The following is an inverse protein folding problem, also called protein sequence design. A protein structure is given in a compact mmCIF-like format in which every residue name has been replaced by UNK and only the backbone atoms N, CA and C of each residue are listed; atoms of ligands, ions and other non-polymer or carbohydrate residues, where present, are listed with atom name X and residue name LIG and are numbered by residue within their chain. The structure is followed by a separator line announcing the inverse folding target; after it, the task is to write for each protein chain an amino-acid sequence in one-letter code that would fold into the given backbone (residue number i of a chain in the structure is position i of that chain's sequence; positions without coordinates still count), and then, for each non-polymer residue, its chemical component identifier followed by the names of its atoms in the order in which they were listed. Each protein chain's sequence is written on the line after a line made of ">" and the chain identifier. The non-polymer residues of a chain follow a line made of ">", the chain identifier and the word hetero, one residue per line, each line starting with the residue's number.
data_IF_073742796459
#
_entry.id   IF_073742796459
#
_cell.length_a   1.000
_cell.length_b   1.000
_cell.length_c   1.000
_cell.angle_alpha   90.00
_cell.angle_beta   90.00
_cell.angle_gamma   90.00
#
_symmetry.space_group_name_H-M   'P 1'
#
loop_
_entity.id
_entity.type
_entity.pdbx_description
1 polymer ?
#
# COMPACT_ATOMS: atom_id res chain seq x y z
N UNK A 1 -38.90 -20.78 -9.49
CA UNK A 1 -38.02 -21.72 -9.48
C UNK A 1 -37.34 -22.06 -8.10
N UNK A 2 -37.55 -23.29 -7.70
CA UNK A 2 -36.72 -23.71 -6.84
C UNK A 2 -35.67 -24.85 -7.18
N UNK A 3 -34.77 -25.00 -6.15
CA UNK A 3 -33.41 -26.06 -7.23
C UNK A 3 -33.45 -27.35 -7.46
N UNK A 4 -35.08 -28.45 -6.91
CA UNK A 4 -35.56 -28.96 -7.33
C UNK A 4 -35.92 -29.62 -8.95
N UNK A 5 -36.57 -28.43 -9.11
CA UNK A 5 -36.72 -27.78 -10.66
C UNK A 5 -35.46 -27.87 -11.61
N UNK A 6 -34.31 -27.64 -10.98
CA UNK A 6 -33.34 -27.82 -12.04
C UNK A 6 -33.11 -28.92 -12.42
N UNK A 7 -33.00 -28.87 -13.93
CA UNK A 7 -32.84 -30.24 -14.83
C UNK A 7 -33.69 -30.74 -15.04
N UNK A 8 -35.07 -31.00 -14.49
CA UNK A 8 -36.15 -31.52 -14.62
C UNK A 8 -36.77 -30.79 -16.15
N UNK A 9 -38.17 -31.69 -16.61
CA UNK A 9 -38.89 -31.60 -17.38
C UNK A 9 -39.90 -30.89 -17.15
N UNK A 10 -40.19 -29.57 -17.97
CA UNK A 10 -41.18 -27.88 -17.49
C UNK A 10 -40.19 -27.23 -15.87
N UNK A 11 -38.99 -27.64 -15.69
CA UNK A 11 -38.11 -26.80 -15.02
C UNK A 11 -37.41 -26.13 -15.78
N UNK A 12 -35.98 -25.33 -14.61
CA UNK A 12 -35.24 -24.55 -15.73
C UNK A 12 -33.96 -25.13 -15.79
N UNK A 13 -33.29 -24.79 -16.77
CA UNK A 13 -31.61 -25.54 -17.09
C UNK A 13 -30.51 -24.20 -16.75
N UNK A 14 -29.98 -24.13 -16.07
CA UNK A 14 -28.78 -22.88 -15.93
C UNK A 14 -28.04 -22.85 -17.20
N UNK A 15 -28.03 -21.74 -17.39
CA UNK A 15 -27.33 -21.48 -18.56
C UNK A 15 -25.33 -22.14 -19.02
N UNK A 16 -25.59 -22.26 -19.61
CA UNK A 16 -23.61 -23.15 -19.57
C UNK A 16 -23.06 -21.88 -19.94
N UNK A 17 -23.34 -20.77 -19.63
CA UNK A 17 -22.51 -19.80 -20.08
C UNK A 17 -21.77 -18.67 -18.85
N UNK A 18 -21.03 -18.67 -18.33
CA UNK A 18 -20.20 -18.06 -16.92
C UNK A 18 -20.17 -16.56 -17.76
N UNK A 19 -20.82 -15.40 -16.84
CA UNK A 19 -20.17 -14.39 -16.83
C UNK A 19 -19.30 -14.06 -16.60
N UNK A 20 -18.44 -12.58 -17.41
CA UNK A 20 -17.25 -12.16 -16.80
C UNK A 20 -16.90 -12.22 -15.61
N UNK A 21 -15.87 -12.58 -15.24
CA UNK A 21 -15.05 -12.11 -13.42
C UNK A 21 -15.14 -10.75 -13.35
N UNK A 22 -15.06 -9.74 -14.44
CA UNK A 22 -15.03 -8.64 -14.53
C UNK A 22 -16.29 -8.10 -14.20
N UNK A 23 -17.51 -8.36 -14.30
CA UNK A 23 -18.79 -8.04 -13.80
C UNK A 23 -18.91 -8.05 -12.30
N UNK A 24 -18.23 -9.14 -11.58
CA UNK A 24 -18.33 -9.02 -9.88
C UNK A 24 -16.91 -8.10 -9.35
N UNK A 25 -16.26 -7.99 -10.52
CA UNK A 25 -14.57 -7.30 -10.04
C UNK A 25 -15.09 -5.66 -10.07
N UNK A 26 -16.22 -5.61 -10.98
CA UNK A 26 -16.38 -4.05 -11.28
C UNK A 26 -17.14 -3.61 -9.71
N UNK A 27 -17.87 -4.26 -9.23
CA UNK A 27 -18.55 -3.85 -8.01
C UNK A 27 -17.76 -4.23 -6.78
N UNK A 28 -16.36 -4.04 -6.96
CA UNK A 28 -15.11 -4.17 -5.69
C UNK A 28 -15.56 -2.98 -4.84
N UNK A 29 -15.66 -1.67 -4.78
CA UNK A 29 -16.21 -0.73 -4.50
C UNK A 29 -17.16 -0.89 -3.43
N UNK A 30 -18.44 -1.26 -4.17
CA UNK A 30 -19.63 -1.27 -3.49
C UNK A 30 -19.58 -2.90 -2.45
N UNK A 31 -19.05 -4.07 -2.71
CA UNK A 31 -19.23 -5.31 -1.94
C UNK A 31 -18.26 -4.36 -0.95
N UNK A 32 -17.22 -4.25 -1.13
CA UNK A 32 -15.75 -3.73 -0.17
C UNK A 32 -16.36 -3.09 1.00
N UNK A 33 -17.44 -1.81 1.01
CA UNK A 33 -17.82 -1.23 1.29
C UNK A 33 -19.45 -1.43 2.09
N UNK A 34 -19.59 -2.46 1.65
CA UNK A 34 -21.06 -3.13 2.42
C UNK A 34 -22.45 -2.94 2.23
N UNK A 35 -22.60 -2.41 0.99
CA UNK A 35 -23.34 -1.59 -0.11
C UNK A 35 -24.70 -2.85 -0.10
N UNK A 36 -25.85 -2.36 0.87
CA UNK A 36 -27.19 -3.39 0.73
C UNK A 36 -26.72 -4.41 2.22
N UNK A 37 -26.03 -4.82 2.79
CA UNK A 37 -25.48 -5.06 3.85
C UNK A 37 -25.22 -4.47 5.02
N UNK A 38 -24.35 -3.49 4.75
CA UNK A 38 -24.03 -2.81 6.03
C UNK A 38 -24.29 -1.04 5.66
N UNK A 39 -25.47 -0.13 5.67
CA UNK A 39 -25.59 1.15 5.67
C UNK A 39 -24.62 1.86 5.91
N UNK A 40 -24.41 1.84 7.53
CA UNK A 40 -23.31 2.96 8.64
C UNK A 40 -21.94 3.14 7.44
N UNK A 41 -21.62 1.58 7.30
CA UNK A 41 -20.01 1.32 6.74
C UNK A 41 -20.15 2.06 5.52
N UNK A 42 -21.08 1.62 4.32
CA UNK A 42 -21.24 2.18 3.02
C UNK A 42 -21.21 3.41 2.83
N UNK A 43 -22.12 4.31 4.07
CA UNK A 43 -22.09 6.19 3.78
C UNK A 43 -20.80 6.44 4.53
N UNK A 44 -19.93 5.56 4.86
CA UNK A 44 -18.56 6.40 5.40
C UNK A 44 -17.57 5.99 4.52
N UNK A 45 -17.53 5.24 3.27
CA UNK A 45 -16.55 4.45 3.28
C UNK A 45 -16.78 4.78 1.60
N UNK A 46 -18.10 4.90 0.93
CA UNK A 46 -18.05 5.48 -0.21
C UNK A 46 -18.57 6.49 -0.63
N UNK A 47 -18.07 7.52 -2.07
CA UNK A 47 -16.55 6.68 -2.48
C UNK A 47 -15.70 6.44 -1.63
N UNK A 48 -14.36 5.55 -2.21
CA UNK A 48 -13.58 5.00 -1.32
C UNK A 48 -12.29 6.38 -1.77
N UNK A 49 -11.18 6.94 -1.04
CA UNK A 49 -10.18 7.43 -1.06
C UNK A 49 -9.17 7.09 -1.72
N UNK A 50 -9.00 6.19 -2.26
CA UNK A 50 -7.90 5.47 -2.64
C UNK A 50 -7.94 3.80 -3.46
N UNK A 51 -7.91 3.95 -5.43
CA UNK A 51 -7.76 2.59 -5.39
C UNK A 51 -6.52 2.21 -5.84
N UNK A 52 -5.39 1.49 -5.45
CA UNK A 52 -4.39 0.61 -6.28
C UNK A 52 -4.76 -0.47 -7.09
N UNK A 53 -4.20 -0.26 -8.10
CA UNK A 53 -4.27 -1.35 -9.65
C UNK A 53 -3.10 -1.11 -9.79
N UNK A 54 -3.14 -2.84 -11.08
CA UNK A 54 -2.03 -2.42 -12.41
C UNK A 54 -2.66 -1.34 -13.13
N UNK A 55 -1.34 -0.70 -14.22
CA UNK A 55 -2.00 -0.23 -15.37
C UNK A 55 -2.57 -1.21 -16.33
N UNK A 56 -2.44 -2.42 -16.21
CA UNK A 56 -2.60 -3.15 -17.58
C UNK A 56 -4.40 -3.74 -17.49
N UNK A 57 -5.12 -3.39 -16.30
CA UNK A 57 -6.59 -3.41 -15.74
C UNK A 57 -7.61 -2.16 -15.93
N UNK A 58 -6.43 -1.30 -16.43
CA UNK A 58 -7.56 0.11 -16.42
C UNK A 58 -8.62 -0.28 -17.56
N UNK A 59 -8.44 -0.62 -18.60
CA UNK A 59 -9.75 -1.00 -19.75
C UNK A 59 -10.81 -1.88 -19.22
N UNK A 60 -10.27 -3.01 -18.40
CA UNK A 60 -11.44 -4.34 -18.22
C UNK A 60 -11.91 -3.54 -16.53
N UNK A 61 -11.33 -3.64 -15.48
CA UNK A 61 -11.53 -2.95 -14.02
C UNK A 61 -11.71 -2.13 -14.02
N UNK A 62 -11.09 -1.02 -14.14
CA UNK A 62 -11.61 1.04 -13.81
C UNK A 62 -12.36 0.95 -14.67
N UNK A 63 -12.39 0.95 -15.85
CA UNK A 63 -13.41 1.44 -16.70
C UNK A 63 -15.20 1.33 -16.27
N UNK A 64 -15.24 -0.38 -16.40
CA UNK A 64 -16.44 -0.89 -15.61
C UNK A 64 -16.56 -0.67 -14.07
N UNK A 65 -15.57 -0.57 -13.18
CA UNK A 65 -15.99 -0.20 -12.02
C UNK A 65 -16.61 1.59 -11.98
N UNK A 66 -16.07 2.24 -12.80
CA UNK A 66 -16.51 3.59 -12.46
C UNK A 66 -17.70 4.21 -13.27
N UNK A 67 -18.09 3.28 -14.30
CA UNK A 67 -19.03 3.21 -15.60
C UNK A 67 -20.32 2.62 -14.19
N UNK A 68 -20.04 1.43 -13.58
CA UNK A 68 -21.25 1.00 -12.72
C UNK A 68 -21.48 1.74 -11.62
N UNK A 69 -20.43 2.54 -10.81
CA UNK A 69 -20.52 3.65 -9.74
C UNK A 69 -21.54 4.73 -10.45
N UNK A 70 -21.15 5.13 -11.70
CA UNK A 70 -22.23 6.33 -11.78
C UNK A 70 -23.52 5.87 -12.25
N UNK A 71 -23.63 4.46 -13.06
CA UNK A 71 -24.91 4.50 -13.13
C UNK A 71 -25.98 3.83 -12.37
N UNK A 72 -25.03 3.06 -11.12
CA UNK A 72 -25.91 2.73 -9.66
C UNK A 72 -26.05 3.76 -8.91
N UNK A 73 -25.38 4.92 -8.49
CA UNK A 73 -25.04 5.50 -7.38
C UNK A 73 -24.84 7.10 -8.08
N UNK A 74 -24.90 7.37 -8.91
CA UNK A 74 -24.63 8.59 -9.37
C UNK A 74 -23.20 9.21 -8.71
N UNK A 75 -22.08 8.80 -8.57
CA UNK A 75 -21.20 8.97 -8.09
C UNK A 75 -19.78 8.24 -9.06
N UNK A 76 -18.52 8.75 -8.19
CA UNK A 76 -17.17 7.83 -9.10
C UNK A 76 -17.03 7.13 -7.55
N UNK A 77 -16.43 5.71 -8.08
CA UNK A 77 -16.72 4.84 -6.88
C UNK A 77 -15.16 5.22 -6.34
N UNK A 78 -13.98 5.98 -6.30
CA UNK A 78 -12.98 6.61 -5.56
C UNK A 78 -12.30 7.81 -6.01
N UNK A 79 -11.98 8.46 -5.05
CA UNK A 79 -11.31 10.25 -5.28
C UNK A 79 -9.54 9.86 -6.43
N UNK A 80 -8.76 8.88 -6.07
CA UNK A 80 -7.93 8.72 -6.05
C UNK A 80 -7.60 7.14 -7.11
N UNK A 81 -6.31 7.14 -8.18
CA UNK A 81 -6.12 5.85 -8.16
C UNK A 81 -4.76 5.71 -8.14
N UNK A 82 -4.10 5.22 -7.77
CA UNK A 82 -2.42 4.84 -7.56
C UNK A 82 -2.47 3.93 -8.54
N UNK A 83 -1.97 4.08 -9.79
CA UNK A 83 -1.30 2.92 -10.75
C UNK A 83 -0.56 2.46 -10.50
N UNK A 84 0.28 1.22 -10.50
CA UNK A 84 1.49 0.52 -10.16
C UNK A 84 1.94 0.34 -11.42
N UNK A 85 3.43 0.18 -12.20
CA UNK A 85 4.16 -1.10 -12.94
C UNK A 85 3.79 -2.12 -12.70
N UNK A 86 4.67 -3.16 -13.46
CA UNK A 86 4.57 -4.37 -13.50
C UNK A 86 5.92 -4.78 -12.86
N UNK A 87 5.62 -5.96 -12.16
CA UNK A 87 7.20 -6.67 -11.15
C UNK A 87 7.52 -7.40 -12.42
N UNK A 88 8.67 -7.33 -12.87
CA UNK A 88 9.69 -7.57 -13.76
C UNK A 88 10.83 -8.93 -12.56
N UNK A 89 10.84 -10.17 -13.78
CA UNK A 89 12.42 -10.86 -13.22
C UNK A 89 13.45 -10.03 -12.70
N UNK A 90 14.24 -11.06 -12.43
CA UNK A 90 15.85 -9.95 -12.37
C UNK A 90 16.63 -10.06 -13.39
N UNK A 91 15.96 -10.32 -14.94
CA UNK A 91 16.54 -10.18 -15.80
C UNK A 91 15.74 -8.73 -16.62
N UNK A 92 14.32 -8.03 -15.60
CA UNK A 92 14.06 -6.87 -16.39
C UNK A 92 12.60 -7.47 -17.53
N UNK A 93 12.21 -8.48 -17.52
CA UNK A 93 11.12 -9.21 -18.22
C UNK A 93 10.10 -9.89 -17.46
N UNK A 94 8.97 -9.67 -18.08
CA UNK A 94 7.41 -9.52 -17.70
C UNK A 94 7.41 -10.88 -17.06
N UNK A 95 7.16 -11.23 -16.15
CA UNK A 95 7.01 -12.12 -15.22
C UNK A 95 5.45 -13.14 -15.69
N UNK A 96 5.39 -14.34 -16.06
CA UNK A 96 4.44 -15.03 -16.84
C UNK A 96 4.47 -16.62 -16.38
N UNK A 97 3.53 -16.90 -16.37
CA UNK A 97 3.56 -18.68 -15.69
C UNK A 97 4.04 -19.47 -16.55
N UNK A 98 3.66 -19.10 -17.78
CA UNK A 98 3.89 -19.38 -18.94
C UNK A 98 5.39 -19.76 -19.63
N UNK A 99 5.90 -18.69 -18.82
CA UNK A 99 7.54 -18.42 -19.04
C UNK A 99 8.21 -19.36 -18.30
N UNK A 100 7.78 -19.44 -17.15
CA UNK A 100 8.35 -19.94 -15.69
C UNK A 100 9.08 -19.28 -14.88
N UNK A 101 8.70 -17.93 -15.14
CA UNK A 101 9.91 -17.04 -14.42
C UNK A 101 9.35 -16.26 -13.24
N UNK A 102 8.09 -16.91 -12.51
CA UNK A 102 7.47 -16.06 -11.49
C UNK A 102 8.25 -16.54 -10.86
N UNK A 103 8.02 -15.55 -9.87
CA UNK A 103 8.66 -15.49 -8.25
C UNK A 103 7.52 -15.58 -6.94
N UNK A 104 7.98 -16.83 -6.20
CA UNK A 104 6.38 -17.05 -5.54
C UNK A 104 6.73 -16.33 -4.27
N UNK A 105 5.75 -14.76 -3.65
CA UNK A 105 6.03 -14.55 -2.71
C UNK A 105 6.25 -15.43 -1.42
N UNK A 106 6.24 -16.69 -1.08
CA UNK A 106 6.08 -17.12 0.20
C UNK A 106 7.23 -17.67 0.05
N UNK A 107 8.03 -18.06 -0.95
CA UNK A 107 9.77 -18.12 -0.80
C UNK A 107 10.48 -16.99 -0.54
N UNK A 108 10.37 -15.96 -0.90
CA UNK A 108 11.07 -14.68 -0.23
C UNK A 108 10.77 -14.24 0.92
N UNK A 109 9.49 -14.14 1.44
CA UNK A 109 8.97 -13.71 2.49
C UNK A 109 9.58 -14.92 3.57
N UNK A 110 10.08 -16.23 3.67
CA UNK A 110 10.56 -17.31 4.31
C UNK A 110 12.30 -16.57 4.12
N UNK A 111 12.71 -16.31 3.36
CA UNK A 111 14.30 -16.06 3.30
C UNK A 111 14.59 -14.65 3.49
N UNK A 112 13.66 -13.60 3.28
CA UNK A 112 14.07 -12.48 3.84
C UNK A 112 13.32 -11.17 4.87
N UNK A 113 12.36 -12.45 4.96
CA UNK A 113 11.19 -11.62 5.93
C UNK A 113 10.62 -10.71 5.24
N UNK A 114 9.18 -10.15 6.05
CA UNK A 114 8.02 -9.45 6.12
C UNK A 114 8.45 -7.94 5.34
N UNK A 115 9.15 -7.55 6.46
CA UNK A 115 10.31 -5.96 6.32
C UNK A 115 10.58 -5.92 5.26
N UNK A 116 11.81 -6.74 4.95
CA UNK A 116 12.29 -6.70 3.93
C UNK A 116 11.76 -6.69 2.30
N UNK A 117 10.55 -7.45 2.48
CA UNK A 117 9.90 -7.41 1.21
C UNK A 117 8.78 -6.03 1.41
N UNK A 118 8.36 -5.53 2.01
CA UNK A 118 7.72 -4.57 2.28
C UNK A 118 8.78 -3.33 1.97
N UNK A 119 9.91 -3.33 2.23
CA UNK A 119 11.09 -2.29 2.09
C UNK A 119 11.00 -2.08 0.28
N UNK A 120 11.33 -3.14 -0.37
CA UNK A 120 11.42 -3.58 -1.73
C UNK A 120 9.80 -3.01 -2.36
N UNK A 121 8.87 -3.16 -1.81
CA UNK A 121 7.32 -2.95 -2.86
C UNK A 121 7.58 -1.49 -2.52
N UNK A 122 7.62 -0.76 -1.65
CA UNK A 122 7.45 0.04 -0.79
C UNK A 122 8.43 1.49 -1.50
N UNK A 123 9.72 0.35 -2.09
CA UNK A 123 10.47 1.78 -3.18
C UNK A 123 10.04 1.74 -4.12
N UNK A 124 9.08 0.85 -4.61
CA UNK A 124 8.65 0.81 -5.96
C UNK A 124 7.86 2.47 -6.51
N UNK A 125 7.94 2.86 -7.44
CA UNK A 125 7.71 3.98 -7.70
C UNK A 125 6.16 4.49 -8.71
N UNK A 126 4.99 4.77 -8.08
CA UNK A 126 3.73 5.01 -9.11
C UNK A 126 4.15 5.04 -10.53
N UNK A 127 3.73 4.21 -11.69
CA UNK A 127 3.98 4.54 -12.93
C UNK A 127 5.03 3.66 -13.76
N UNK A 128 5.69 3.04 -12.84
CA UNK A 128 7.05 2.32 -12.93
C UNK A 128 7.10 0.50 -13.38
N UNK A 129 7.38 0.44 -13.89
CA UNK A 129 7.94 -0.73 -13.58
C UNK A 129 9.20 -1.50 -12.81
N UNK A 130 9.02 -2.07 -11.41
CA UNK A 130 10.12 -2.76 -10.81
C UNK A 130 10.58 -3.93 -10.76
N UNK A 131 11.90 -3.88 -11.00
CA UNK A 131 12.13 -5.52 -10.85
C UNK A 131 12.48 -6.21 -9.90
N UNK A 132 12.33 -7.66 -9.58
CA UNK A 132 12.30 -8.42 -7.95
C UNK A 132 13.98 -8.12 -8.13
N UNK A 133 14.70 -7.66 -6.91
CA UNK A 133 15.55 -6.98 -6.58
C UNK A 133 16.05 -7.88 -4.59
N UNK A 134 16.97 -8.48 -5.04
CA UNK A 134 16.85 -9.32 -3.73
C UNK A 134 18.12 -8.69 -3.04
N UNK A 135 19.00 -7.76 -3.39
CA UNK A 135 19.87 -6.14 -3.29
C UNK A 135 18.94 -5.52 -1.90
N UNK A 136 18.05 -5.04 -2.67
CA UNK A 136 16.64 -3.93 -2.05
C UNK A 136 16.72 -4.71 -0.57
N UNK A 137 16.04 -5.84 -0.71
CA UNK A 137 15.40 -6.64 0.41
C UNK A 137 16.31 -7.07 1.42
N UNK A 138 18.12 -7.34 1.02
CA UNK A 138 18.75 -6.94 2.33
C UNK A 138 19.08 -5.58 2.84
N UNK A 139 18.92 -4.39 2.04
CA UNK A 139 18.57 -3.41 2.59
C UNK A 139 17.91 -3.35 3.61
N UNK A 140 16.55 -3.36 2.90
CA UNK A 140 15.27 -3.45 3.95
C UNK A 140 15.70 -4.05 5.61
N UNK A 141 15.59 -5.33 4.91
CA UNK A 141 16.32 -6.26 6.31
C UNK A 141 17.23 -5.11 7.43
N UNK A 142 18.26 -5.26 6.95
CA UNK A 142 19.46 -4.58 7.83
C UNK A 142 18.83 -3.11 8.23
N UNK A 143 17.89 -2.32 7.54
CA UNK A 143 17.22 -1.42 7.97
C UNK A 143 16.29 -1.64 9.00
N UNK A 144 15.07 -2.46 8.80
CA UNK A 144 14.35 -3.08 10.28
C UNK A 144 15.22 -4.08 11.37
N UNK A 145 16.48 -4.49 11.46
CA UNK A 145 17.17 -5.09 12.14
C UNK A 145 18.19 -3.62 12.97
N UNK A 146 18.40 -2.45 12.35
CA UNK A 146 19.38 -1.26 12.90
C UNK A 146 18.11 -0.69 13.52
N UNK A 147 16.75 -0.26 12.99
CA UNK A 147 15.13 0.73 13.68
C UNK A 147 15.32 -0.46 15.08
N UNK A 148 14.91 -1.79 15.17
CA UNK A 148 15.01 -2.51 16.40
C UNK A 148 15.79 -2.30 17.43
N UNK A 149 16.77 -2.77 17.15
CA UNK A 149 18.28 -2.32 17.87
C UNK A 149 17.91 -1.08 18.45
N UNK A 150 18.24 0.40 17.60
CA UNK A 150 18.00 1.72 18.14
C UNK A 150 16.98 1.79 19.01
N UNK A 151 16.36 1.06 18.25
CA UNK A 151 14.65 1.41 19.21
C UNK A 151 14.84 0.77 20.89
N UNK A 152 15.53 -0.35 20.98
CA UNK A 152 15.70 -1.18 22.62
C UNK A 152 16.95 0.22 23.22
N UNK A 153 18.25 0.23 22.43
CA UNK A 153 18.81 1.28 22.87
C UNK A 153 18.12 2.49 23.55
N UNK A 154 17.14 3.16 22.85
CA UNK A 154 16.75 4.17 23.42
C UNK A 154 15.82 3.68 24.55
N UNK A 155 15.12 2.75 24.48
CA UNK A 155 14.04 2.17 25.70
C UNK A 155 14.72 2.10 26.94
N UNK A 156 15.50 1.51 26.72
CA UNK A 156 17.02 0.61 28.10
C UNK A 156 17.16 2.27 28.52
N UNK A 157 17.73 3.50 27.86
CA UNK A 157 17.63 4.56 28.88
C UNK A 157 17.10 5.07 29.83
N UNK A 158 15.92 4.58 29.83
CA UNK A 158 14.34 4.67 30.53
C UNK A 158 13.65 6.13 30.40
N UNK A 159 12.70 6.18 31.29
CA UNK A 159 12.18 7.83 30.81
C UNK A 159 12.86 8.62 31.31
N UNK A 160 13.30 10.10 31.46
CA UNK A 160 13.40 10.70 31.93
C UNK A 160 11.91 11.47 32.37
N UNK A 161 11.52 11.63 33.59
CA UNK A 161 10.20 12.00 34.15
C UNK A 161 9.80 13.68 33.71
N UNK A 162 10.87 13.93 32.66
CA UNK A 162 10.49 15.39 32.09
C UNK A 162 11.21 15.36 30.54
N UNK A 163 10.18 14.74 29.24
CA UNK A 163 10.27 14.74 28.04
C UNK A 163 10.78 16.28 27.75
N UNK A 164 11.93 16.17 26.77
CA UNK A 164 12.32 17.33 26.42
C UNK A 164 11.31 18.39 25.41
N UNK A 165 10.87 17.51 24.56
CA UNK A 165 9.86 17.44 23.47
C UNK A 165 8.49 18.33 23.84
N UNK A 166 8.39 18.24 24.96
CA UNK A 166 7.49 19.04 25.60
C UNK A 166 7.83 20.57 26.08
N UNK A 167 9.25 21.01 26.03
CA UNK A 167 9.47 22.04 26.34
C UNK A 167 9.67 23.53 25.82
N UNK A 168 9.27 23.20 24.53
CA UNK A 168 8.81 24.31 23.58
C UNK A 168 7.58 24.91 24.38
N UNK A 169 6.48 24.30 24.82
CA UNK A 169 5.27 25.03 25.83
C UNK A 169 6.09 25.99 27.03
N UNK A 170 7.70 25.16 27.38
CA UNK A 170 8.09 25.72 28.82
C UNK A 170 9.26 26.27 29.05
N UNK A 171 9.23 26.77 27.50
CA UNK A 171 10.77 27.99 27.59
C UNK A 171 12.13 27.27 27.89
N UNK A 172 12.43 25.91 27.93
CA UNK A 172 13.72 25.44 28.08
C UNK A 172 14.10 25.05 26.65
N UNK A 173 14.97 26.06 26.45
CA UNK A 173 16.53 26.14 25.07
C UNK A 173 17.14 25.09 25.07
N UNK A 174 16.91 23.97 24.19
CA UNK A 174 18.15 23.34 23.98
C UNK A 174 19.54 23.90 23.90
N UNK A 175 20.31 23.53 24.83
CA UNK A 175 21.49 24.38 24.65
C UNK A 175 22.38 23.67 23.30
N UNK A 176 22.28 22.51 23.32
CA UNK A 176 23.28 21.80 22.59
C UNK A 176 22.98 22.03 20.79
N UNK A 177 23.91 22.93 20.18
CA UNK A 177 24.07 23.05 19.19
C UNK A 177 23.46 22.05 17.83
N UNK A 178 23.80 20.90 18.21
CA UNK A 178 23.70 19.76 17.18
C UNK A 178 22.46 18.97 17.48
N UNK A 179 22.28 19.05 18.85
CA UNK A 179 20.47 18.52 18.88
C UNK A 179 19.35 19.57 18.10
N UNK A 180 19.82 20.95 18.21
CA UNK A 180 18.75 21.67 17.76
C UNK A 180 19.02 21.71 15.65
N UNK A 181 19.83 21.44 15.59
CA UNK A 181 20.51 21.02 14.06
C UNK A 181 19.56 19.59 13.43
N UNK A 182 19.79 18.92 14.68
CA UNK A 182 18.86 17.19 14.46
C UNK A 182 17.54 17.53 14.39
N UNK A 183 16.63 18.63 15.48
CA UNK A 183 15.52 18.60 15.68
C UNK A 183 15.07 19.37 14.31
N UNK A 184 15.66 20.32 13.64
CA UNK A 184 15.38 21.32 12.60
C UNK A 184 15.28 20.70 11.51
N UNK A 185 16.32 19.95 11.05
CA UNK A 185 16.38 18.60 9.98
C UNK A 185 14.81 17.83 9.93
N UNK A 186 14.84 17.03 11.50
CA UNK A 186 13.85 16.37 11.56
C UNK A 186 12.38 17.15 11.36
N UNK A 187 12.17 18.90 11.51
CA UNK A 187 11.12 18.94 11.32
C UNK A 187 11.02 19.42 10.23
N UNK A 188 12.31 19.59 9.53
CA UNK A 188 11.95 19.16 7.79
C UNK A 188 11.29 17.96 7.07
N UNK A 189 12.36 17.37 7.45
CA UNK A 189 11.77 16.18 7.11
C UNK A 189 10.24 15.34 7.60
N UNK A 190 9.67 16.01 8.53
CA UNK A 190 8.39 15.80 8.67
C UNK A 190 7.55 16.42 7.33
N UNK A 191 7.66 17.75 7.15
CA UNK A 191 6.68 18.15 5.92
C UNK A 191 7.31 17.71 4.84
N UNK A 192 8.44 17.81 4.32
CA UNK A 192 8.56 16.58 2.93
C UNK A 192 7.93 15.51 3.31
N UNK A 193 8.33 14.66 4.07
CA UNK A 193 7.55 13.26 4.00
C UNK A 193 5.85 13.36 3.69
N UNK A 194 5.35 14.32 4.41
CA UNK A 194 3.59 14.45 4.67
C UNK A 194 3.40 14.95 3.57
N UNK A 195 4.23 15.83 3.10
CA UNK A 195 4.03 16.36 1.14
C UNK A 195 3.74 15.42 0.25
N UNK A 196 5.09 14.42 0.17
CA UNK A 196 4.86 13.12 -0.05
C UNK A 196 3.89 12.20 -0.08
N UNK A 197 3.32 12.05 1.05
CA UNK A 197 2.40 11.10 1.31
C UNK A 197 0.76 11.32 0.69
N UNK A 198 0.80 12.98 1.22
CA UNK A 198 -0.51 13.66 0.65
C UNK A 198 -1.27 13.59 -1.08
N UNK A 199 0.67 13.16 -1.25
CA UNK A 199 0.35 12.88 -3.16
C UNK A 199 0.58 11.13 -3.43
N UNK A 200 0.40 10.67 -2.68
CA UNK A 200 0.86 9.30 -2.98
C UNK A 200 2.24 8.94 -3.40
N UNK A 201 3.29 9.88 -3.31
CA UNK A 201 4.65 9.26 -3.07
C UNK A 201 5.37 8.73 -2.50
N UNK A 202 4.75 7.82 -1.41
CA UNK A 202 5.34 6.96 -0.85
C UNK A 202 6.92 6.18 -0.65
N UNK A 203 7.26 6.06 -1.56
CA UNK A 203 8.88 5.85 -2.00
C UNK A 203 9.90 6.71 -2.05
N UNK A 204 9.39 8.01 -2.32
CA UNK A 204 9.95 9.43 -2.24
C UNK A 204 9.99 9.32 -0.44
N UNK A 205 8.61 9.52 0.08
CA UNK A 205 8.66 9.65 1.69
C UNK A 205 9.67 8.30 2.20
N UNK A 206 9.68 7.14 1.80
CA UNK A 206 10.65 6.15 2.39
C UNK A 206 11.82 6.25 2.09
N UNK A 207 12.16 6.87 0.76
CA UNK A 207 13.99 7.17 0.30
C UNK A 207 14.37 8.64 1.63
N UNK A 208 13.38 9.25 1.77
CA UNK A 208 13.70 10.80 2.56
C UNK A 208 13.84 10.33 4.07
N UNK A 209 13.33 9.67 4.95
CA UNK A 209 13.37 9.07 5.76
C UNK A 209 14.14 7.69 6.27
N UNK A 210 15.04 7.29 5.25
CA UNK A 210 16.00 6.12 5.65
C UNK A 210 17.06 7.18 5.28
N UNK A 211 17.29 7.71 4.44
CA UNK A 211 18.45 8.67 4.25
C UNK A 211 18.81 9.61 5.70
N UNK A 212 17.68 10.14 6.11
CA UNK A 212 17.51 10.90 7.46
C UNK A 212 18.31 9.87 8.86
N UNK A 213 17.42 8.53 9.00
CA UNK A 213 18.23 7.88 9.33
C UNK A 213 19.13 7.60 10.10
N UNK A 214 19.77 7.17 8.50
CA UNK A 214 20.86 6.61 8.78
C UNK A 214 22.04 8.03 8.89
N UNK A 215 21.91 9.18 8.71
CA UNK A 215 22.55 10.54 8.70
C UNK A 215 22.75 10.50 10.33
N UNK A 216 22.22 10.23 11.43
CA UNK A 216 22.47 10.20 12.90
C UNK A 216 22.81 8.80 13.76
N UNK A 217 22.82 7.70 12.86
CA UNK A 217 22.58 6.49 13.06
C UNK A 217 23.92 5.96 13.05
#
# INVERSE_FOLDING_TARGET
>A
YTEDQRGVAGGFIADPDVLDTWATSSLTPQIATGWGVNPDLHAKTFPMDLRPQGHDIIRTWLFSTAVRAETLASSVPWYNTALSGWILDPDRKKMSKSKGNVVVPNEVLEKYGSDAVRYWAASARLGADTAYDEGQMKIGRRLAIKLLNASKFVLNLGATEKSVITSQAQGRVLINALDRSLLARLAYLIEEATAAFEKYEYARALQICDSFFWSFT
#
